data_IF_728322531216
#
_entry.id   IF_728322531216
#
_cell.length_a   1.000
_cell.length_b   1.000
_cell.length_c   1.000
_cell.angle_alpha   90.00
_cell.angle_beta   90.00
_cell.angle_gamma   90.00
#
_symmetry.space_group_name_H-M   'P 1'
#
loop_
_entity.id
_entity.type
_entity.pdbx_description
1 polymer ?
#
# COMPACT_ATOMS: atom_id res chain seq x y z
N UNK A 1 -33.50 9.43 -8.82
CA UNK A 1 -31.99 9.01 -9.11
C UNK A 1 -31.80 7.48 -8.44
N UNK A 2 -31.35 6.60 -9.62
CA UNK A 2 -30.62 5.40 -9.29
C UNK A 2 -29.62 5.12 -8.44
N UNK A 3 -29.57 4.82 -7.60
CA UNK A 3 -28.02 4.71 -7.26
C UNK A 3 -27.27 3.68 -8.07
N UNK A 4 -26.09 4.18 -8.45
CA UNK A 4 -25.63 2.62 -9.62
C UNK A 4 -24.50 2.91 -7.93
N UNK A 5 -24.67 1.57 -8.05
CA UNK A 5 -23.54 0.60 -7.28
C UNK A 5 -22.85 0.16 -8.26
N UNK A 6 -21.68 0.36 -8.28
CA UNK A 6 -20.69 -0.19 -9.33
C UNK A 6 -19.55 -0.93 -8.73
N UNK A 7 -19.43 -2.04 -9.06
CA UNK A 7 -18.47 -3.31 -8.39
C UNK A 7 -17.09 -3.07 -9.44
N UNK A 8 -16.49 -3.03 -8.69
CA UNK A 8 -14.81 -2.55 -9.51
C UNK A 8 -13.95 -4.15 -9.13
N UNK A 9 -12.99 -4.27 -10.42
CA UNK A 9 -12.01 -5.37 -10.64
C UNK A 9 -12.75 -6.88 -10.43
N UNK A 10 -11.73 -7.65 -11.49
CA UNK A 10 -12.80 -8.61 -12.07
C UNK A 10 -11.79 -10.11 -11.12
N UNK A 11 -11.50 -9.46 -9.91
CA UNK A 11 -11.62 -10.89 -8.85
C UNK A 11 -12.60 -10.66 -8.37
N UNK A 12 -14.13 -10.43 -8.49
CA UNK A 12 -15.40 -10.47 -7.47
C UNK A 12 -15.99 -11.14 -8.70
N UNK A 13 -16.15 -12.32 -8.45
CA UNK A 13 -17.71 -12.88 -8.92
C UNK A 13 -18.11 -13.95 -7.44
N UNK A 14 -19.49 -13.34 -7.56
CA UNK A 14 -20.49 -14.28 -6.91
C UNK A 14 -21.14 -13.59 -5.38
N UNK A 15 -22.53 -13.71 -5.65
CA UNK A 15 -23.75 -13.93 -4.98
C UNK A 15 -23.95 -12.44 -3.74
N UNK A 16 -24.97 -12.17 -4.62
CA UNK A 16 -26.30 -11.17 -3.57
C UNK A 16 -26.81 -11.95 -3.34
N UNK A 17 -27.19 -11.99 -2.13
CA UNK A 17 -28.33 -12.69 -1.01
C UNK A 17 -28.66 -11.37 -0.14
N UNK A 18 -29.76 -10.81 0.17
CA UNK A 18 -30.53 -10.74 1.61
C UNK A 18 -30.25 -9.35 2.11
N UNK A 19 -30.95 -8.41 1.93
CA UNK A 19 -30.97 -7.11 2.58
C UNK A 19 -30.66 -7.35 4.42
N UNK A 20 -29.53 -6.94 4.90
CA UNK A 20 -30.15 -6.61 6.06
C UNK A 20 -29.58 -4.90 6.57
N UNK A 21 -30.36 -4.28 7.36
CA UNK A 21 -30.80 -2.91 7.64
C UNK A 21 -29.08 -2.94 8.45
N UNK A 22 -28.90 -1.37 8.19
CA UNK A 22 -27.36 -1.25 9.29
C UNK A 22 -27.49 -1.19 10.57
N UNK A 23 -26.98 -2.06 11.35
CA UNK A 23 -27.26 -2.27 12.75
C UNK A 23 -26.10 -1.29 13.28
N UNK A 24 -27.08 -0.28 14.13
CA UNK A 24 -26.51 1.03 15.39
C UNK A 24 -25.29 0.77 15.55
N UNK A 25 -24.48 1.79 15.85
CA UNK A 25 -23.03 2.13 16.38
C UNK A 25 -23.12 0.80 17.54
N UNK A 26 -22.10 0.06 18.05
CA UNK A 26 -22.11 -0.63 19.47
C UNK A 26 -21.89 0.27 20.33
N UNK A 27 -22.86 0.99 21.22
CA UNK A 27 -22.88 0.93 22.55
C UNK A 27 -23.38 -0.01 23.46
N UNK A 28 -22.29 -1.27 23.89
CA UNK A 28 -22.40 -1.74 24.87
C UNK A 28 -21.78 -0.77 26.46
N UNK A 29 -22.88 -0.09 27.02
CA UNK A 29 -22.20 0.40 28.28
C UNK A 29 -21.27 -0.85 29.25
N UNK A 30 -19.63 -0.73 29.33
CA UNK A 30 -19.13 -1.60 30.33
C UNK A 30 -19.66 -0.67 31.21
N UNK A 31 -20.29 -1.43 32.19
CA UNK A 31 -20.64 -1.13 33.59
C UNK A 31 -19.43 -1.46 33.80
N UNK A 32 -18.97 -0.75 35.32
CA UNK A 32 -18.04 -1.33 36.07
C UNK A 32 -17.77 -2.47 36.90
N UNK A 33 -16.52 -3.03 36.71
CA UNK A 33 -15.76 -3.23 37.89
C UNK A 33 -14.28 -2.97 37.57
N UNK A 34 -13.70 -2.69 38.52
CA UNK A 34 -11.90 -2.07 38.48
C UNK A 34 -10.92 -3.50 38.82
N UNK A 35 -10.93 -4.20 38.06
CA UNK A 35 -10.13 -5.43 37.40
C UNK A 35 -9.67 -4.87 36.60
N UNK A 36 -7.86 -5.17 36.32
CA UNK A 36 -7.19 -4.86 35.31
C UNK A 36 -8.09 -5.49 34.16
N UNK A 37 -8.30 -4.74 32.70
CA UNK A 37 -8.34 -4.95 31.78
C UNK A 37 -8.19 -6.36 31.02
N UNK A 38 -8.61 -7.35 31.43
CA UNK A 38 -8.37 -9.02 31.00
C UNK A 38 -7.46 -8.87 29.25
N UNK A 39 -6.45 -8.35 29.70
CA UNK A 39 -5.80 -8.05 28.00
C UNK A 39 -4.70 -9.32 28.35
N UNK A 40 -3.79 -10.09 27.05
CA UNK A 40 -2.63 -10.64 26.88
C UNK A 40 -2.00 -9.89 25.58
N UNK A 41 -0.32 -10.61 25.99
CA UNK A 41 0.57 -9.81 25.01
C UNK A 41 0.59 -10.62 24.28
N UNK A 42 1.07 -10.56 22.82
CA UNK A 42 1.41 -11.62 21.38
C UNK A 42 2.42 -10.42 20.91
N UNK A 43 3.17 -11.18 20.07
CA UNK A 43 4.02 -10.47 18.95
C UNK A 43 3.88 -10.92 17.86
N UNK A 44 3.99 -10.28 16.50
CA UNK A 44 3.76 -10.65 15.26
C UNK A 44 5.22 -11.31 14.80
N UNK A 45 4.31 -11.95 13.69
CA UNK A 45 5.54 -12.96 13.37
C UNK A 45 5.13 -13.43 12.21
N UNK A 46 5.95 -13.72 11.37
CA UNK A 46 5.80 -13.85 9.84
C UNK A 46 6.53 -12.61 8.59
N UNK A 47 6.54 -13.24 7.80
CA UNK A 47 6.98 -11.82 6.42
C UNK A 47 6.44 -10.97 6.74
N UNK A 48 4.84 -10.88 6.59
CA UNK A 48 4.00 -9.41 6.27
C UNK A 48 2.73 -9.27 7.01
N UNK A 49 3.41 -9.43 8.40
CA UNK A 49 2.25 -8.81 9.42
C UNK A 49 1.75 -7.82 9.21
N UNK A 50 0.75 -7.71 9.56
CA UNK A 50 0.11 -6.36 9.58
C UNK A 50 -1.24 -5.69 10.08
N UNK A 51 -1.66 -5.03 10.73
CA UNK A 51 -2.98 -4.19 10.90
C UNK A 51 -4.07 -4.37 9.66
N UNK A 52 -5.24 -4.39 10.31
CA UNK A 52 -6.34 -3.55 9.58
C UNK A 52 -7.20 -2.88 10.80
N UNK A 53 -7.98 -1.67 9.81
CA UNK A 53 -9.08 -1.08 10.74
C UNK A 53 -9.83 -1.86 10.96
N UNK A 54 -10.34 -3.20 10.61
CA UNK A 54 -11.87 -3.76 11.09
C UNK A 54 -11.81 -4.84 10.32
N UNK A 55 -12.58 -5.42 10.27
CA UNK A 55 -13.19 -6.90 9.45
C UNK A 55 -13.62 -6.47 8.37
N UNK A 56 -13.36 -7.07 7.01
CA UNK A 56 -13.62 -6.55 5.76
C UNK A 56 -14.68 -7.48 5.50
N UNK A 57 -16.15 -6.71 4.81
CA UNK A 57 -17.65 -7.99 4.89
C UNK A 57 -17.08 -7.88 3.10
N UNK A 58 -16.05 -7.47 2.24
CA UNK A 58 -15.76 -7.46 1.00
C UNK A 58 -14.57 -8.88 0.67
N UNK A 59 -14.36 -9.03 -0.69
CA UNK A 59 -13.24 -9.92 -0.42
C UNK A 59 -11.52 -9.33 -0.77
N UNK A 60 -11.69 -7.86 -0.81
CA UNK A 60 -10.50 -7.47 -0.35
C UNK A 60 -10.07 -7.58 1.17
N UNK A 61 -10.90 -8.32 1.58
CA UNK A 61 -10.93 -7.69 3.53
C UNK A 61 -10.63 -6.88 4.14
N UNK A 62 -10.48 -6.77 5.54
CA UNK A 62 -10.52 -5.15 6.16
C UNK A 62 -9.56 -4.29 5.47
N UNK A 63 -9.69 -2.77 5.53
CA UNK A 63 -8.42 -1.92 4.91
C UNK A 63 -7.46 -2.40 5.89
N UNK A 64 -6.28 -2.35 5.10
CA UNK A 64 -4.78 -2.46 5.72
C UNK A 64 -4.52 -0.83 6.60
N UNK A 65 -4.18 -1.22 8.03
CA UNK A 65 -3.56 0.16 8.59
C UNK A 65 -2.35 0.20 7.90
N UNK A 66 -1.16 -0.89 8.45
CA UNK A 66 0.01 -1.06 8.01
C UNK A 66 0.66 -2.31 8.05
N UNK A 67 2.17 -2.42 7.08
CA UNK A 67 2.25 -3.56 7.58
C UNK A 67 3.57 -3.23 8.45
N UNK A 68 3.85 -3.98 9.47
CA UNK A 68 4.58 -4.57 10.25
C UNK A 68 5.90 -5.46 10.63
N UNK A 69 7.05 -4.98 10.64
CA UNK A 69 8.33 -6.16 11.64
C UNK A 69 7.45 -7.18 12.25
N UNK A 70 8.10 -8.53 12.28
CA UNK A 70 8.00 -9.40 12.95
C UNK A 70 8.72 -8.98 14.44
N UNK A 71 7.80 -9.29 15.57
CA UNK A 71 8.54 -9.54 16.79
C UNK A 71 7.76 -8.07 17.15
N UNK A 72 6.69 -7.49 16.96
CA UNK A 72 6.00 -5.94 17.38
C UNK A 72 5.15 -6.37 18.25
N UNK A 73 5.27 -5.83 19.61
CA UNK A 73 4.40 -6.28 21.00
C UNK A 73 2.80 -5.60 21.03
N UNK A 74 1.91 -6.24 20.93
CA UNK A 74 0.52 -5.93 20.38
C UNK A 74 -0.29 -6.29 21.61
N UNK A 75 -1.10 -5.68 21.95
CA UNK A 75 -1.73 -5.72 23.16
C UNK A 75 -3.27 -6.26 23.01
N UNK A 76 -3.42 -7.34 22.97
CA UNK A 76 -4.98 -8.55 22.67
C UNK A 76 -5.59 -7.98 23.73
N UNK A 77 -7.40 -7.38 23.10
CA UNK A 77 -8.46 -6.68 24.22
C UNK A 77 -9.40 -7.69 23.98
N UNK A 78 -9.00 -8.64 22.92
CA UNK A 78 -11.00 -9.15 22.37
C UNK A 78 -10.33 -10.15 21.13
N UNK A 79 -10.97 -10.44 20.52
CA UNK A 79 -10.97 -11.47 19.15
C UNK A 79 -12.76 -11.93 18.37
N UNK A 80 -12.50 -11.52 16.97
CA UNK A 80 -13.71 -11.63 16.03
C UNK A 80 -13.08 -12.62 15.28
N UNK A 81 -13.78 -13.37 15.07
CA UNK A 81 -13.60 -14.81 13.90
C UNK A 81 -12.00 -15.53 13.98
N UNK A 82 -11.66 -14.62 13.25
CA UNK A 82 -10.05 -15.76 12.65
C UNK A 82 -8.80 -14.44 13.15
N UNK A 83 -9.21 -13.22 14.10
CA UNK A 83 -8.37 -11.64 14.44
C UNK A 83 -8.58 -11.99 15.40
N UNK A 84 -7.35 -11.18 16.05
CA UNK A 84 -7.38 -11.03 17.52
C UNK A 84 -7.90 -9.22 17.31
N UNK A 85 -8.44 -7.77 18.56
CA UNK A 85 -8.58 -7.04 18.44
C UNK A 85 -7.43 -6.02 19.28
N UNK A 86 -6.37 -5.29 18.89
CA UNK A 86 -5.58 -4.92 19.28
C UNK A 86 -5.77 -3.63 19.89
N UNK A 87 -5.34 -3.58 21.27
CA UNK A 87 -5.64 -1.62 21.52
C UNK A 87 -4.11 -0.83 21.08
N UNK A 88 -4.55 -0.03 20.58
CA UNK A 88 -3.47 0.76 20.24
C UNK A 88 -3.79 2.50 20.86
N UNK A 89 -4.48 2.56 21.32
CA UNK A 89 -5.03 3.97 22.23
C UNK A 89 -5.89 3.66 23.04
N UNK A 90 -6.34 3.93 24.37
CA UNK A 90 -7.79 4.32 24.77
C UNK A 90 -9.07 4.41 23.33
N UNK A 91 -9.05 4.67 22.69
CA UNK A 91 -9.69 4.54 22.00
C UNK A 91 -9.94 4.22 20.57
N UNK A 92 -8.76 4.07 20.46
CA UNK A 92 -8.16 3.12 19.18
C UNK A 92 -7.90 1.86 18.75
N UNK A 93 -8.28 0.86 17.81
CA UNK A 93 -8.03 -0.36 17.71
C UNK A 93 -7.65 -0.83 16.70
N UNK A 94 -7.17 -1.73 16.42
CA UNK A 94 -6.59 -2.55 14.78
C UNK A 94 -6.84 -4.36 15.24
N UNK A 95 -6.90 -4.89 14.17
CA UNK A 95 -7.15 -6.30 14.09
C UNK A 95 -6.34 -6.40 13.24
N UNK A 96 -5.76 -7.78 13.72
CA UNK A 96 -5.13 -8.55 13.06
C UNK A 96 -4.84 -10.39 13.28
N UNK A 97 -4.64 -10.95 12.12
CA UNK A 97 -5.21 -12.44 12.03
C UNK A 97 -4.06 -13.16 13.01
N UNK A 98 -4.79 -14.27 13.79
CA UNK A 98 -4.50 -15.00 14.78
C UNK A 98 -3.03 -15.83 14.10
N UNK A 99 -2.98 -16.21 13.68
CA UNK A 99 -2.27 -16.81 12.80
C UNK A 99 -1.07 -15.77 11.90
N UNK A 100 -1.14 -14.54 12.15
CA UNK A 100 -0.14 -13.39 12.00
C UNK A 100 0.71 -13.38 13.68
N UNK A 101 0.60 -13.85 14.40
CA UNK A 101 1.00 -13.42 15.95
C UNK A 101 1.09 -14.92 16.67
N UNK A 102 2.18 -14.50 17.66
CA UNK A 102 2.61 -15.54 19.11
C UNK A 102 2.57 -15.02 20.24
N UNK A 103 2.03 -15.83 20.87
CA UNK A 103 1.56 -15.34 22.46
C UNK A 103 2.90 -14.73 22.58
N UNK A 104 2.98 -13.48 23.87
CA UNK A 104 4.07 -13.51 24.57
C UNK A 104 3.98 -13.81 26.00
N UNK A 105 4.09 -14.16 26.57
CA UNK A 105 4.20 -14.77 28.03
C UNK A 105 5.29 -14.28 28.66
N UNK A 106 6.21 -13.42 28.54
CA UNK A 106 7.61 -13.61 29.13
C UNK A 106 7.59 -12.10 29.53
N UNK A 107 7.44 -11.05 28.76
CA UNK A 107 7.03 -9.54 28.50
C UNK A 107 6.51 -9.16 29.93
N UNK A 108 6.85 -8.41 31.03
CA UNK A 108 5.85 -7.92 31.95
C UNK A 108 5.54 -6.73 31.22
N UNK A 109 4.47 -6.37 31.02
CA UNK A 109 3.73 -5.11 30.78
C UNK A 109 4.29 -4.04 31.37
N UNK A 110 4.92 -2.78 31.36
CA UNK A 110 5.05 -2.05 31.69
C UNK A 110 4.17 -1.15 31.55
N UNK A 111 3.83 -0.06 32.75
CA UNK A 111 2.71 1.36 32.56
C UNK A 111 3.54 2.13 31.76
N UNK A 112 4.33 2.44 31.60
CA UNK A 112 4.99 3.46 30.44
C UNK A 112 6.11 3.02 29.78
N UNK A 113 6.02 3.00 28.39
CA UNK A 113 7.45 2.72 27.38
C UNK A 113 7.79 4.10 27.30
N UNK A 114 8.76 4.92 27.14
CA UNK A 114 9.59 6.18 27.30
C UNK A 114 10.63 6.05 25.77
N UNK A 115 10.04 6.81 24.97
CA UNK A 115 10.84 6.93 23.72
C UNK A 115 12.67 7.99 24.59
N UNK A 116 13.33 7.21 23.51
CA UNK A 116 15.17 8.34 23.93
C UNK A 116 15.24 9.24 22.38
N UNK A 117 16.40 9.57 22.51
CA UNK A 117 16.81 10.30 22.04
C UNK A 117 16.60 10.28 20.36
N UNK A 118 16.58 10.93 19.63
CA UNK A 118 16.32 11.03 17.72
C UNK A 118 18.18 11.63 17.00
N UNK A 119 17.93 10.68 16.00
CA UNK A 119 19.29 11.15 14.94
C UNK A 119 19.01 11.05 13.57
N UNK A 120 18.92 12.24 12.99
CA UNK A 120 18.98 11.82 11.60
C UNK A 120 19.62 12.26 10.61
N UNK A 121 19.84 11.45 9.83
CA UNK A 121 21.05 11.50 8.76
C UNK A 121 21.04 11.21 7.36
N UNK A 122 21.20 10.57 6.47
CA UNK A 122 21.33 10.12 4.93
C UNK A 122 22.30 9.57 4.75
N UNK A 123 21.63 8.22 3.90
CA UNK A 123 22.65 7.71 2.57
C UNK A 123 22.54 8.01 1.47
N UNK A 124 23.10 7.18 0.76
CA UNK A 124 23.13 6.89 -0.71
C UNK A 124 21.38 7.02 -1.43
N UNK A 125 20.13 6.39 -0.55
CA UNK A 125 19.56 6.12 -1.27
C UNK A 125 18.21 6.78 -0.60
N UNK A 126 18.30 6.89 0.90
CA UNK A 126 17.28 7.10 1.92
C UNK A 126 17.98 8.70 2.86
N UNK A 127 16.69 9.38 3.59
CA UNK A 127 16.87 10.60 4.51
C UNK A 127 16.64 9.13 5.77
N UNK A 128 17.46 9.38 6.78
CA UNK A 128 16.79 8.38 7.93
C UNK A 128 16.55 9.09 9.50
N UNK A 129 15.12 8.81 10.00
CA UNK A 129 14.99 9.48 11.26
C UNK A 129 14.79 8.04 12.15
N UNK A 130 16.14 7.94 13.31
CA UNK A 130 16.11 7.36 13.91
C UNK A 130 15.80 7.81 15.41
N UNK A 131 14.57 7.02 16.00
CA UNK A 131 13.76 7.07 17.39
C UNK A 131 15.00 5.65 18.04
N UNK A 132 15.31 5.96 19.03
CA UNK A 132 15.93 4.96 20.39
C UNK A 132 14.58 4.41 21.01
N UNK A 133 14.50 3.15 20.99
CA UNK A 133 13.05 2.48 21.47
C UNK A 133 13.34 1.76 22.45
N UNK A 134 12.38 2.01 24.05
CA UNK A 134 12.65 0.50 24.79
C UNK A 134 12.00 -0.69 24.14
N UNK A 135 11.06 -0.62 23.12
CA UNK A 135 10.50 -2.04 23.33
C UNK A 135 9.93 -1.56 21.41
N UNK A 136 9.79 -3.27 20.76
CA UNK A 136 8.72 -3.05 19.56
C UNK A 136 7.70 -2.79 19.56
N UNK A 137 7.44 -1.23 19.07
CA UNK A 137 5.82 -0.82 20.09
C UNK A 137 4.86 -0.99 18.13
N UNK A 138 4.07 -0.66 18.26
CA UNK A 138 2.86 -0.99 17.03
C UNK A 138 3.45 0.74 16.57
N UNK A 139 3.05 0.70 14.94
CA UNK A 139 3.31 1.92 14.25
C UNK A 139 2.13 2.14 13.15
N UNK A 140 2.18 3.48 12.34
CA UNK A 140 1.21 3.52 11.31
C UNK A 140 1.78 4.59 10.65
N UNK A 141 2.09 4.67 9.37
CA UNK A 141 2.35 5.86 8.41
C UNK A 141 1.17 6.17 7.55
N UNK A 142 0.77 7.65 7.56
CA UNK A 142 -0.05 8.57 6.70
C UNK A 142 0.42 9.32 5.65
N UNK A 143 0.72 9.35 4.62
CA UNK A 143 0.68 10.68 3.63
C UNK A 143 0.12 11.94 3.41
N UNK A 144 0.40 12.79 3.77
CA UNK A 144 -0.20 14.04 3.96
C UNK A 144 0.45 14.91 1.83
N UNK A 145 -0.56 15.37 1.74
CA UNK A 145 -0.25 16.51 0.19
C UNK A 145 0.13 17.57 0.80
N UNK A 146 -0.97 18.20 1.71
CA UNK A 146 -0.87 19.99 1.62
C UNK A 146 -1.05 19.84 3.15
N UNK A 147 0.03 20.43 4.13
CA UNK A 147 1.58 20.43 3.35
C UNK A 147 1.90 19.00 3.05
N UNK A 148 3.45 18.72 1.82
CA UNK A 148 3.88 17.79 1.79
C UNK A 148 4.38 16.88 2.90
N UNK A 149 3.84 16.54 3.64
CA UNK A 149 4.43 15.78 5.05
C UNK A 149 3.85 14.08 5.08
N UNK A 150 4.88 13.15 5.57
CA UNK A 150 4.50 12.08 6.17
C UNK A 150 4.43 12.53 8.08
N UNK A 151 3.38 11.90 8.07
CA UNK A 151 3.24 11.56 9.78
C UNK A 151 3.14 9.84 9.77
N UNK A 152 3.74 9.95 10.99
CA UNK A 152 3.93 8.32 11.86
C UNK A 152 3.58 8.66 13.37
N UNK A 153 2.21 7.60 13.55
CA UNK A 153 2.37 7.79 14.90
C UNK A 153 2.44 6.21 15.51
N UNK A 154 3.41 6.08 16.28
CA UNK A 154 3.81 5.60 17.59
C UNK A 154 2.82 5.01 18.57
N UNK A 155 2.33 3.74 19.12
CA UNK A 155 1.28 3.57 19.73
C UNK A 155 2.36 3.09 20.81
N UNK A 156 1.83 3.56 22.44
CA UNK A 156 1.80 2.56 23.41
C UNK A 156 3.28 3.40 23.92
N UNK A 157 3.70 4.54 23.54
CA UNK A 157 4.44 5.20 23.94
C UNK A 157 4.46 6.40 24.29
N UNK A 158 5.38 6.85 25.47
CA UNK A 158 5.68 8.41 26.08
C UNK A 158 6.65 9.39 25.62
N UNK A 159 6.88 10.33 24.91
CA UNK A 159 7.62 11.44 24.44
C UNK A 159 9.31 11.30 25.80
N UNK A 160 10.14 10.65 26.05
CA UNK A 160 11.46 11.14 26.67
C UNK A 160 12.65 11.95 25.66
N UNK A 161 12.05 12.56 24.94
CA UNK A 161 13.13 13.03 24.21
C UNK A 161 14.13 14.05 24.21
N UNK A 162 15.35 14.33 25.20
CA UNK A 162 15.71 15.36 25.37
C UNK A 162 16.42 16.13 24.15
N UNK A 163 17.04 15.59 23.16
CA UNK A 163 17.21 16.35 21.77
C UNK A 163 17.26 15.00 20.87
N UNK A 164 17.19 16.03 19.25
CA UNK A 164 16.87 15.17 18.22
C UNK A 164 18.75 15.95 17.25
N UNK A 165 19.93 15.04 17.77
CA UNK A 165 20.85 15.43 16.58
C UNK A 165 20.38 14.86 15.41
N UNK A 166 20.71 16.05 14.19
CA UNK A 166 21.17 16.43 12.74
C UNK A 166 22.32 16.54 12.20
N UNK A 167 22.64 15.53 11.33
CA UNK A 167 23.84 15.13 10.74
C UNK A 167 23.40 15.69 9.49
N UNK A 168 24.37 16.43 9.15
CA UNK A 168 24.70 16.60 7.83
C UNK A 168 23.23 17.43 6.91
N UNK A 169 23.49 17.77 5.83
CA UNK A 169 21.68 18.24 5.44
C UNK A 169 21.14 16.86 4.57
N UNK A 170 20.04 17.29 5.17
CA UNK A 170 18.89 15.80 4.56
C UNK A 170 18.89 16.12 3.07
N UNK A 171 18.50 15.42 2.09
CA UNK A 171 17.90 15.19 0.60
C UNK A 171 16.42 15.95 0.61
N UNK A 172 15.56 15.00 1.80
CA UNK A 172 14.04 14.68 0.99
C UNK A 172 13.61 15.56 2.35
N UNK A 173 14.12 15.34 3.49
CA UNK A 173 13.56 15.68 4.96
C UNK A 173 14.06 17.41 5.34
N UNK A 174 12.68 18.28 4.79
CA UNK A 174 13.24 19.56 5.10
C UNK A 174 13.11 19.98 6.62
N UNK A 175 12.42 19.02 7.60
CA UNK A 175 12.08 19.26 9.17
C UNK A 175 11.64 17.80 9.82
N UNK A 176 12.16 17.77 10.88
CA UNK A 176 11.23 16.83 11.64
C UNK A 176 10.88 17.25 12.83
N UNK A 177 9.54 16.94 13.93
CA UNK A 177 9.45 17.01 15.15
C UNK A 177 8.57 16.06 15.29
N UNK A 178 7.78 16.42 17.12
CA UNK A 178 6.80 15.37 17.21
C UNK A 178 5.82 15.97 17.97
N UNK A 179 4.62 15.16 18.23
CA UNK A 179 3.83 15.94 19.36
C UNK A 179 3.36 14.76 20.41
N UNK A 180 3.00 14.53 21.89
CA UNK A 180 2.34 13.82 22.74
C UNK A 180 1.39 13.93 22.29
N UNK A 181 0.62 12.67 21.75
CA UNK A 181 -0.69 13.33 21.51
C UNK A 181 -1.53 12.38 23.33
N UNK A 182 -2.66 12.71 23.35
CA UNK A 182 -3.58 12.19 24.42
C UNK A 182 -3.28 10.33 24.33
N UNK A 183 -3.52 10.06 25.62
CA UNK A 183 -3.41 8.35 24.98
C UNK A 183 -2.63 7.30 24.82
N UNK A 184 -1.20 8.27 24.94
CA UNK A 184 0.00 7.22 25.16
C UNK A 184 0.20 6.86 23.30
N UNK A 185 0.21 7.94 22.54
CA UNK A 185 0.71 8.11 20.83
C UNK A 185 1.82 8.80 20.92
N UNK A 186 2.76 8.85 20.06
CA UNK A 186 3.74 9.58 20.29
C UNK A 186 3.68 9.63 18.32
N UNK A 187 3.03 11.35 18.28
CA UNK A 187 3.17 11.44 16.67
C UNK A 187 4.32 12.13 16.28
N UNK A 188 4.72 11.50 15.17
CA UNK A 188 6.45 11.92 14.46
C UNK A 188 5.81 12.77 12.90
N UNK A 189 5.84 13.87 13.14
CA UNK A 189 6.16 14.94 11.71
C UNK A 189 7.19 14.52 10.69
N UNK A 190 7.35 14.40 9.54
CA UNK A 190 8.63 14.79 8.77
C UNK A 190 7.72 15.32 7.53
N UNK A 191 8.31 16.89 6.98
CA UNK A 191 7.83 17.42 6.30
C UNK A 191 8.92 17.60 5.18
N UNK A 192 8.27 17.32 4.24
CA UNK A 192 8.97 16.70 2.63
C UNK A 192 9.85 18.24 2.34
N UNK A 193 10.68 18.10 1.33
CA UNK A 193 11.37 19.59 0.78
C UNK A 193 10.83 19.16 -0.78
N UNK A 194 10.50 18.05 -1.32
CA UNK A 194 9.62 17.75 -2.44
C UNK A 194 8.11 18.02 -2.82
N UNK A 195 7.59 18.42 -3.44
CA UNK A 195 5.86 18.31 -3.35
C UNK A 195 5.47 17.31 -3.51
N UNK A 196 6.06 15.93 -3.82
CA UNK A 196 5.80 14.66 -3.91
C UNK A 196 6.31 13.69 -2.91
N UNK A 197 5.92 12.27 -2.75
CA UNK A 197 6.10 11.81 -2.37
C UNK A 197 6.89 10.18 -2.95
N UNK A 198 8.86 9.82 -3.09
CA UNK A 198 8.81 9.24 -3.43
C UNK A 198 8.81 8.16 -2.84
N UNK A 199 8.62 7.68 -1.72
CA UNK A 199 8.19 6.37 -0.79
C UNK A 199 8.91 6.30 0.73
N UNK A 200 8.40 5.74 1.65
CA UNK A 200 9.11 5.45 2.82
C UNK A 200 8.98 4.09 2.99
N UNK A 201 9.87 3.62 4.27
CA UNK A 201 9.61 2.70 5.14
C UNK A 201 10.05 2.96 6.43
N UNK A 202 8.88 1.84 7.24
CA UNK A 202 9.55 2.44 8.70
C UNK A 202 9.96 0.71 9.00
N UNK A 203 11.05 0.73 9.90
CA UNK A 203 11.48 -0.52 10.68
C UNK A 203 12.36 -0.45 11.61
N UNK A 204 12.14 -1.39 13.05
CA UNK A 204 13.27 -1.71 13.68
C UNK A 204 14.70 -2.28 12.94
N UNK A 205 15.52 -2.17 13.91
CA UNK A 205 16.79 -2.25 13.56
C UNK A 205 16.88 -3.99 14.41
N UNK A 206 18.08 -4.60 14.28
CA UNK A 206 17.64 -6.42 14.55
C UNK A 206 17.74 -6.45 16.37
N UNK A 207 17.73 -5.48 16.65
CA UNK A 207 17.91 -5.66 18.30
C UNK A 207 16.65 -5.11 18.83
N UNK A 208 16.15 -4.29 18.02
CA UNK A 208 14.47 -3.48 18.21
C UNK A 208 14.68 -2.48 19.01
N UNK A 209 15.39 -2.09 19.26
CA UNK A 209 15.82 -1.02 20.39
C UNK A 209 15.73 0.60 19.40
N UNK A 210 16.02 0.41 17.73
CA UNK A 210 15.95 1.47 17.25
C UNK A 210 14.81 1.51 16.10
N UNK A 211 13.95 2.51 16.52
CA UNK A 211 12.71 2.45 14.50
C UNK A 211 13.31 3.44 13.42
N UNK A 212 13.76 3.12 12.81
CA UNK A 212 14.24 3.54 11.65
C UNK A 212 13.00 4.44 10.65
N UNK A 213 12.95 5.46 10.67
CA UNK A 213 11.68 5.84 9.62
C UNK A 213 12.69 6.55 8.27
N UNK A 214 12.75 5.52 7.04
CA UNK A 214 13.24 6.23 6.17
C UNK A 214 12.41 6.44 5.09
N UNK A 215 13.14 7.51 4.64
CA UNK A 215 12.49 8.71 3.66
C UNK A 215 13.12 8.51 2.03
N UNK A 216 12.91 8.03 0.97
CA UNK A 216 13.34 7.35 -0.64
C UNK A 216 13.62 8.50 -0.77
N UNK A 217 14.78 9.03 -1.66
CA UNK A 217 15.54 10.02 -1.97
C UNK A 217 14.47 10.43 -3.38
N UNK A 218 14.76 11.32 -4.01
CA UNK A 218 13.75 11.20 -5.28
C UNK A 218 14.79 10.73 -6.47
N UNK A 219 14.01 9.54 -7.45
CA UNK A 219 14.52 9.41 -8.15
C UNK A 219 14.62 10.21 -9.74
N UNK A 220 16.06 10.02 -10.35
CA UNK A 220 16.76 11.00 -11.32
C UNK A 220 15.75 10.77 -11.87
N UNK A 221 15.43 12.73 -12.56
CA UNK A 221 14.47 12.92 -13.18
C UNK A 221 14.82 12.60 -15.13
N UNK A 222 15.06 11.69 -15.02
CA UNK A 222 15.26 11.10 -16.71
C UNK A 222 14.66 9.63 -16.60
N UNK A 223 13.80 9.58 -17.58
CA UNK A 223 13.62 7.31 -17.60
C UNK A 223 14.66 6.56 -17.95
N UNK A 224 15.80 7.00 -18.59
CA UNK A 224 16.75 5.99 -18.99
C UNK A 224 17.28 5.24 -17.28
N UNK A 225 16.96 6.54 -16.49
CA UNK A 225 17.85 6.22 -15.15
C UNK A 225 17.22 5.59 -14.07
N UNK A 226 15.83 5.35 -14.38
CA UNK A 226 14.68 5.14 -13.49
C UNK A 226 14.86 3.18 -13.60
N UNK A 227 14.32 2.76 -11.91
CA UNK A 227 14.28 1.21 -12.33
C UNK A 227 12.85 1.42 -11.84
N UNK A 228 11.75 0.22 -12.90
CA UNK A 228 10.79 0.46 -12.68
C UNK A 228 10.53 -1.14 -12.69
N UNK A 229 9.45 -1.32 -11.79
CA UNK A 229 8.96 -3.14 -11.76
C UNK A 229 7.44 -3.05 -12.37
N UNK A 230 7.39 -3.92 -13.27
CA UNK A 230 6.39 -3.86 -14.05
C UNK A 230 5.67 -5.57 -13.33
N UNK A 231 4.55 -5.28 -13.03
CA UNK A 231 3.58 -6.62 -12.21
C UNK A 231 2.66 -7.23 -13.71
N UNK A 232 2.97 -8.28 -13.83
CA UNK A 232 1.69 -8.91 -14.21
C UNK A 232 0.79 -9.46 -13.50
N UNK A 233 -0.27 -8.72 -13.32
CA UNK A 233 -1.48 -9.48 -12.58
C UNK A 233 -2.24 -10.75 -12.72
N UNK A 234 -2.30 -11.49 -11.80
CA UNK A 234 -2.58 -13.33 -11.83
C UNK A 234 -1.59 -13.78 -11.94
N UNK A 235 -2.19 -15.26 -12.64
CA UNK A 235 -1.27 -16.07 -13.10
C UNK A 235 -1.02 -17.84 -12.28
N UNK A 236 -0.87 -18.61 -12.80
CA UNK A 236 -1.08 -19.91 -12.46
C UNK A 236 -1.90 -20.54 -12.37
N UNK A 237 -2.41 -20.76 -10.75
CA UNK A 237 -4.08 -20.89 -11.08
C UNK A 237 -5.06 -19.90 -10.32
N UNK A 238 -4.87 -18.75 -10.14
CA UNK A 238 -5.38 -17.73 -10.14
C UNK A 238 -5.40 -16.94 -11.83
N UNK A 239 -6.27 -17.39 -12.25
CA UNK A 239 -7.07 -16.76 -13.53
C UNK A 239 -7.25 -15.15 -13.81
N UNK A 240 -7.64 -14.84 -12.93
CA UNK A 240 -8.39 -13.18 -13.05
C UNK A 240 -9.88 -13.73 -13.48
N UNK A 241 -10.01 -12.37 -14.44
CA UNK A 241 -11.35 -12.95 -15.01
C UNK A 241 -11.16 -13.47 -16.50
N UNK A 242 -12.44 -13.28 -17.27
CA UNK A 242 -12.38 -14.19 -18.45
C UNK A 242 -13.14 -13.17 -19.17
N UNK A 243 -12.54 -12.77 -20.71
CA UNK A 243 -13.33 -11.81 -20.95
C UNK A 243 -14.73 -12.77 -22.19
N UNK A 244 -15.57 -12.34 -22.25
CA UNK A 244 -16.84 -12.79 -22.41
C UNK A 244 -16.93 -12.99 -24.10
N UNK A 245 -16.61 -12.50 -24.83
CA UNK A 245 -16.21 -12.88 -26.59
C UNK A 245 -15.69 -13.75 -27.02
N UNK A 246 -13.88 -13.99 -26.35
CA UNK A 246 -13.22 -14.08 -26.50
C UNK A 246 -12.79 -15.62 -25.59
N UNK A 247 -13.29 -15.43 -24.15
CA UNK A 247 -13.14 -16.66 -23.89
C UNK A 247 -11.69 -16.19 -22.80
N UNK A 248 -10.73 -15.06 -23.24
CA UNK A 248 -9.16 -15.48 -23.09
C UNK A 248 -9.37 -14.62 -21.52
N UNK A 249 -8.77 -15.58 -20.69
CA UNK A 249 -8.63 -15.46 -19.07
C UNK A 249 -6.99 -14.13 -18.76
N UNK A 250 -7.97 -13.52 -18.30
CA UNK A 250 -6.98 -12.31 -17.71
C UNK A 250 -5.48 -12.29 -17.44
N UNK A 251 -4.80 -13.20 -17.02
CA UNK A 251 -3.79 -13.87 -16.41
C UNK A 251 -2.67 -13.74 -17.91
N UNK A 252 -3.56 -13.83 -18.85
CA UNK A 252 -2.72 -14.39 -20.05
C UNK A 252 -2.84 -13.03 -20.56
N UNK A 253 -3.58 -12.12 -20.70
CA UNK A 253 -3.20 -11.15 -21.15
C UNK A 253 -2.64 -10.02 -20.43
N UNK A 254 -2.98 -10.14 -18.83
CA UNK A 254 -1.16 -9.32 -18.22
C UNK A 254 -0.38 -9.94 -18.17
N UNK A 255 0.13 -11.15 -18.74
CA UNK A 255 1.46 -11.49 -19.29
C UNK A 255 1.70 -10.55 -20.74
N UNK A 256 1.05 -10.82 -21.37
CA UNK A 256 1.11 -10.38 -22.52
C UNK A 256 1.42 -8.45 -22.93
N UNK A 257 0.83 -7.69 -21.96
CA UNK A 257 0.50 -6.58 -21.71
C UNK A 257 1.81 -6.19 -20.67
N UNK A 258 2.58 -6.78 -19.91
CA UNK A 258 3.17 -6.56 -19.58
C UNK A 258 5.08 -6.62 -19.97
N UNK A 259 4.73 -7.76 -20.78
CA UNK A 259 5.77 -8.29 -22.06
C UNK A 259 5.90 -6.72 -22.74
N UNK A 260 4.51 -6.15 -23.41
CA UNK A 260 4.74 -5.09 -24.14
C UNK A 260 5.67 -4.37 -23.71
N UNK A 261 4.72 -3.74 -22.26
CA UNK A 261 5.79 -2.23 -21.51
C UNK A 261 6.80 -2.80 -21.37
N UNK A 262 7.10 -3.94 -20.72
CA UNK A 262 8.85 -4.21 -20.34
C UNK A 262 9.46 -3.60 -21.74
N UNK A 263 9.04 -4.23 -22.98
CA UNK A 263 9.93 -4.28 -24.69
C UNK A 263 10.09 -2.71 -24.68
N UNK A 264 9.00 -1.85 -24.59
CA UNK A 264 8.59 -0.23 -24.98
C UNK A 264 9.49 0.40 -23.85
N UNK A 265 9.70 0.19 -22.34
CA UNK A 265 10.73 0.81 -21.62
C UNK A 265 11.95 0.63 -21.71
N UNK A 266 12.61 -0.68 -22.01
CA UNK A 266 13.71 -1.13 -22.17
C UNK A 266 13.79 0.13 -23.74
N UNK A 267 12.78 -0.14 -24.85
CA UNK A 267 13.27 0.59 -26.20
C UNK A 267 13.71 1.98 -25.73
N UNK A 268 12.50 2.76 -24.80
CA UNK A 268 13.30 4.22 -24.25
C UNK A 268 14.33 4.56 -23.72
N UNK A 269 15.24 2.99 -23.97
CA UNK A 269 16.75 3.08 -22.77
C UNK A 269 15.94 2.49 -21.32
N UNK A 270 15.28 2.83 -20.57
CA UNK A 270 15.34 2.34 -19.65
C UNK A 270 16.19 1.23 -18.92
N UNK A 271 17.07 1.00 -18.20
CA UNK A 271 18.27 0.03 -18.30
C UNK A 271 17.88 -0.88 -17.02
N UNK A 272 17.05 -0.56 -16.34
CA UNK A 272 16.39 -1.28 -14.85
C UNK A 272 14.78 -2.01 -15.28
N UNK A 273 14.78 -2.84 -15.56
CA UNK A 273 13.53 -3.53 -15.98
C UNK A 273 13.01 -4.85 -15.18
N UNK A 274 12.41 -4.93 -14.15
CA UNK A 274 11.47 -5.73 -13.09
C UNK A 274 10.69 -6.31 -13.43
N UNK A 275 10.12 -7.92 -13.86
CA UNK A 275 9.13 -8.37 -13.74
C UNK A 275 9.20 -9.54 -12.81
N UNK A 276 7.67 -8.90 -12.28
CA UNK A 276 7.28 -10.13 -11.32
C UNK A 276 7.50 -11.40 -11.50
N UNK A 277 6.47 -11.56 -12.72
CA UNK A 277 6.66 -12.94 -13.63
C UNK A 277 7.09 -12.91 -14.49
N UNK A 278 7.83 -13.97 -15.71
CA UNK A 278 7.76 -13.99 -16.96
C UNK A 278 7.20 -15.02 -17.65
N UNK A 279 6.25 -15.96 -16.89
CA UNK A 279 5.44 -17.35 -17.15
C UNK A 279 4.39 -17.06 -16.65
N UNK A 280 3.33 -18.12 -17.13
CA UNK A 280 2.26 -18.34 -16.20
C UNK A 280 2.51 -19.48 -15.24
N UNK A 281 3.12 -19.12 -14.08
CA UNK A 281 3.22 -18.83 -12.47
C UNK A 281 2.68 -18.26 -11.21
N UNK A 282 2.37 -19.28 -10.31
CA UNK A 282 1.22 -18.45 -9.41
C UNK A 282 2.30 -17.95 -8.29
N UNK A 283 1.96 -16.52 -7.86
CA UNK A 283 2.61 -16.39 -7.04
C UNK A 283 1.51 -15.36 -6.11
N UNK A 284 1.93 -15.53 -5.23
CA UNK A 284 1.19 -15.14 -4.03
C UNK A 284 1.35 -13.23 -3.93
N UNK A 285 0.48 -12.58 -3.01
CA UNK A 285 0.63 -11.21 -2.82
C UNK A 285 1.72 -11.41 -1.72
N UNK A 286 2.06 -11.80 -0.70
CA UNK A 286 3.45 -11.50 0.03
C UNK A 286 4.99 -11.73 -0.59
N UNK A 287 5.03 -12.79 -1.73
CA UNK A 287 5.89 -13.22 -2.63
C UNK A 287 6.17 -11.91 -3.20
N UNK A 288 4.65 -11.65 -4.29
CA UNK A 288 5.27 -10.54 -5.13
C UNK A 288 6.01 -8.97 -3.72
N UNK A 289 5.31 -9.18 -2.96
CA UNK A 289 5.63 -7.77 -2.24
C UNK A 289 7.17 -7.63 -1.64
N UNK A 290 7.44 -9.05 -1.51
CA UNK A 290 8.81 -9.25 -0.64
C UNK A 290 9.85 -9.22 -1.94
N UNK A 291 9.51 -9.64 -3.16
CA UNK A 291 10.26 -9.79 -4.82
C UNK A 291 10.64 -8.08 -4.82
N UNK A 292 9.41 -7.48 -4.60
CA UNK A 292 9.67 -5.89 -4.92
C UNK A 292 10.67 -5.07 -3.53
N UNK A 293 10.54 -5.53 -2.10
CA UNK A 293 10.97 -5.11 -1.23
C UNK A 293 12.88 -5.63 -1.34
N UNK A 294 13.04 -6.34 -2.09
CA UNK A 294 14.64 -7.03 -2.43
C UNK A 294 14.72 -6.11 -3.11
N UNK A 295 14.28 -5.92 -4.48
CA UNK A 295 14.78 -5.18 -5.82
C UNK A 295 14.89 -3.40 -5.42
N UNK A 296 13.93 -3.08 -4.33
CA UNK A 296 13.70 -1.66 -4.11
C UNK A 296 13.50 -0.88 -5.63
N UNK A 297 12.60 -1.00 -6.39
CA UNK A 297 12.67 -0.47 -7.15
C UNK A 297 12.15 1.35 -7.52
N UNK A 298 12.22 2.11 -8.23
CA UNK A 298 11.75 3.82 -7.88
C UNK A 298 10.54 3.55 -8.50
N UNK A 299 9.87 2.90 -8.93
CA UNK A 299 8.08 2.98 -9.14
C UNK A 299 8.06 1.29 -9.73
N UNK A 300 6.63 0.88 -9.13
CA UNK A 300 5.84 -0.30 -9.34
C UNK A 300 4.66 0.12 -10.39
N UNK A 301 4.52 -0.50 -11.76
CA UNK A 301 3.06 -0.67 -12.96
C UNK A 301 2.60 -1.98 -12.40
N UNK A 302 1.18 -2.06 -11.95
CA UNK A 302 0.86 -3.18 -12.21
C UNK A 302 -0.02 -3.24 -13.21
N UNK A 303 -0.40 -4.39 -13.55
CA UNK A 303 -1.09 -4.83 -15.56
C UNK A 303 -2.70 -5.34 -14.48
N UNK A 304 -3.59 -4.94 -14.93
CA UNK A 304 -4.74 -5.69 -15.10
C UNK A 304 -5.60 -5.40 -15.98
N UNK A 305 -7.16 -6.06 -15.76
CA UNK A 305 -8.12 -5.51 -16.97
C UNK A 305 -9.06 -6.02 -16.13
N UNK A 306 -10.24 -4.81 -15.57
CA UNK A 306 -11.04 -4.91 -15.27
C UNK A 306 -12.55 -5.88 -15.72
N UNK A 307 -13.72 -6.29 -14.97
CA UNK A 307 -14.66 -6.87 -15.04
C UNK A 307 -15.82 -6.26 -14.49
N UNK A 308 -17.03 -6.48 -14.92
CA UNK A 308 -18.29 -6.37 -13.98
C UNK A 308 -19.41 -7.22 -14.26
N UNK A 309 -20.52 -7.37 -13.42
CA UNK A 309 -21.41 -8.17 -13.87
C UNK A 309 -22.61 -7.20 -14.91
N UNK A 310 -22.35 -5.78 -15.22
CA UNK A 310 -22.80 -5.16 -15.82
C UNK A 310 -22.14 -4.68 -17.04
N UNK A 311 -22.36 -5.77 -18.35
CA UNK A 311 -21.80 -5.12 -20.19
C UNK A 311 -21.57 -3.89 -19.91
N UNK A 312 -22.44 -2.69 -19.69
CA UNK A 312 -22.38 -1.85 -20.16
C UNK A 312 -21.14 -0.87 -19.84
N UNK A 313 -20.52 -1.18 -18.44
CA UNK A 313 -19.58 -0.68 -17.54
C UNK A 313 -18.39 -0.72 -18.34
N UNK A 314 -17.18 0.13 -18.70
CA UNK A 314 -16.67 0.45 -19.68
C UNK A 314 -15.17 1.17 -19.41
N UNK A 315 -14.16 1.26 -19.62
CA UNK A 315 -13.07 2.36 -20.04
C UNK A 315 -12.09 1.80 -19.03
N UNK A 316 -10.77 2.36 -19.19
CA UNK A 316 -9.56 2.50 -17.89
C UNK A 316 -10.03 3.63 -17.01
N UNK A 317 -8.86 2.79 -15.90
CA UNK A 317 -8.83 3.01 -15.13
C UNK A 317 -7.48 3.14 -14.22
N UNK A 318 -7.19 3.95 -13.26
CA UNK A 318 -5.94 3.74 -12.55
C UNK A 318 -6.11 3.43 -10.80
N UNK A 319 -5.48 3.05 -10.12
CA UNK A 319 -5.90 2.52 -8.89
C UNK A 319 -4.34 3.28 -7.85
N UNK A 320 -4.67 3.90 -6.95
CA UNK A 320 -3.59 3.98 -5.57
C UNK A 320 -4.18 3.84 -4.53
N UNK A 321 -3.66 3.30 -3.23
CA UNK A 321 -4.21 3.73 -2.08
C UNK A 321 -3.43 5.03 -0.97
N UNK A 322 -2.25 5.16 -1.63
CA UNK A 322 -2.01 6.53 -0.86
C UNK A 322 -1.93 7.73 -1.12
N UNK A 323 -2.63 8.75 -0.86
CA UNK A 323 -2.62 10.00 -1.27
C UNK A 323 -1.51 10.46 -2.00
N UNK A 324 0.17 9.98 -1.72
CA UNK A 324 1.14 10.33 -2.07
C UNK A 324 1.70 10.03 -3.40
N UNK A 325 0.87 8.82 -3.99
CA UNK A 325 1.00 8.08 -5.38
C UNK A 325 0.26 9.21 -6.17
N UNK A 326 -0.95 9.14 -5.74
CA UNK A 326 -2.08 10.09 -6.96
C UNK A 326 -1.34 10.68 -8.05
N UNK A 327 -0.38 11.82 -8.17
CA UNK A 327 0.12 12.43 -8.97
C UNK A 327 0.84 11.35 -10.29
N UNK A 328 1.35 10.29 -10.38
CA UNK A 328 1.73 9.11 -10.88
C UNK A 328 0.65 8.32 -11.90
N UNK A 329 -0.39 8.18 -10.77
CA UNK A 329 -1.99 7.53 -11.21
C UNK A 329 -2.35 8.35 -12.83
N UNK A 330 -2.70 9.63 -12.22
CA UNK A 330 -3.22 10.36 -12.85
C UNK A 330 -2.56 10.61 -13.80
N UNK A 331 -1.19 10.99 -14.12
CA UNK A 331 -0.98 11.29 -15.78
C UNK A 331 -0.92 9.88 -16.21
N UNK A 332 -0.73 8.92 -15.37
CA UNK A 332 -0.50 7.57 -16.61
C UNK A 332 -2.23 7.48 -16.97
N UNK A 333 -3.26 7.70 -16.46
CA UNK A 333 -5.03 7.69 -16.70
C UNK A 333 -5.29 9.25 -17.96
N UNK A 334 -4.69 9.94 -17.88
CA UNK A 334 -4.54 11.19 -18.81
C UNK A 334 -3.83 10.70 -19.72
N UNK A 335 -2.83 9.88 -20.08
CA UNK A 335 -2.37 9.21 -21.52
C UNK A 335 -3.13 7.83 -21.53
N UNK A 336 -3.62 7.32 -21.17
CA UNK A 336 -4.32 5.89 -21.35
C UNK A 336 -6.01 6.54 -22.39
N UNK A 337 -6.76 7.60 -21.30
CA UNK A 337 -7.69 8.25 -22.21
C UNK A 337 -7.41 8.49 -23.92
N UNK A 338 -6.06 8.75 -23.88
CA UNK A 338 -5.73 9.28 -25.48
C UNK A 338 -5.88 7.61 -26.53
N UNK A 339 -6.68 6.58 -26.08
CA UNK A 339 -6.93 5.28 -26.17
C UNK A 339 -7.90 5.23 -27.36
N UNK A 340 -8.29 6.41 -27.02
CA UNK A 340 -10.25 6.09 -27.10
C UNK A 340 -10.89 5.39 -26.49
N UNK A 341 -10.23 4.92 -25.15
CA UNK A 341 -11.11 4.29 -23.76
C UNK A 341 -11.68 5.33 -23.26
N UNK A 342 -13.07 5.20 -22.45
CA UNK A 342 -13.48 5.92 -21.99
C UNK A 342 -13.33 5.97 -20.38
N UNK A 343 -13.49 6.83 -19.61
CA UNK A 343 -12.97 7.14 -18.76
C UNK A 343 -13.31 6.67 -17.33
N UNK A 344 -13.25 5.19 -16.51
CA UNK A 344 -13.99 5.21 -15.64
C UNK A 344 -13.54 5.52 -14.42
N UNK A 345 -11.91 6.32 -14.10
CA UNK A 345 -11.45 7.12 -12.94
C UNK A 345 -9.86 6.93 -12.68
N UNK A 346 -9.82 7.79 -11.46
CA UNK A 346 -8.42 7.37 -10.98
C UNK A 346 -8.79 7.18 -9.40
N UNK A 347 -9.00 5.91 -9.00
CA UNK A 347 -9.65 5.33 -7.93
C UNK A 347 -8.41 5.23 -6.70
N UNK A 348 -9.06 5.73 -5.51
CA UNK A 348 -8.51 6.20 -4.61
C UNK A 348 -8.08 5.48 -2.99
N UNK A 349 -7.31 4.97 -2.43
CA UNK A 349 -7.23 4.83 -1.09
C UNK A 349 -8.05 3.16 -1.57
N UNK A 350 -7.52 2.10 -2.59
CA UNK A 350 -8.01 1.11 -2.94
C UNK A 350 -6.76 0.04 -1.96
N UNK A 351 -7.58 -0.77 -1.72
CA UNK A 351 -6.98 -2.03 -0.57
C UNK A 351 -6.46 -3.18 -1.52
N UNK A 352 -5.75 -2.66 -2.84
CA UNK A 352 -5.47 -4.25 -3.12
C UNK A 352 -3.91 -4.08 -3.00
N UNK A 353 -3.27 -5.29 -2.60
CA UNK A 353 -2.58 -5.96 -1.85
C UNK A 353 -0.99 -5.27 -2.18
N UNK A 354 -0.62 -5.46 -3.88
CA UNK A 354 0.34 -4.59 -4.04
C UNK A 354 0.43 -3.08 -4.04
N UNK A 355 -0.92 -2.54 -3.56
CA UNK A 355 -0.98 -0.74 -4.03
C UNK A 355 -0.44 -0.58 -1.89
N UNK A 356 -0.72 -1.32 -1.27
CA UNK A 356 0.09 -1.26 0.60
C UNK A 356 1.42 -0.96 0.79
N UNK A 357 2.27 -1.59 -0.32
CA UNK A 357 3.44 -0.83 0.03
C UNK A 357 3.75 0.51 -0.23
N UNK A 358 4.33 1.39 0.95
CA UNK A 358 4.79 2.67 1.12
C UNK A 358 6.46 3.26 0.25
N UNK A 359 7.44 2.23 0.13
CA UNK A 359 8.64 2.53 0.06
C UNK A 359 8.71 2.30 -1.43
N UNK A 360 7.78 2.81 -2.16
CA UNK A 360 7.58 2.71 -3.97
C UNK A 360 6.04 3.83 -4.10
N UNK A 361 6.56 4.63 -4.82
CA UNK A 361 5.45 4.97 -6.01
C UNK A 361 4.85 4.02 -6.65
N UNK A 362 3.51 3.15 -6.70
CA UNK A 362 2.81 2.40 -7.41
C UNK A 362 1.40 3.06 -7.98
N UNK A 363 1.31 1.92 -9.22
CA UNK A 363 0.33 2.59 -9.93
C UNK A 363 -0.41 1.40 -10.40
N UNK A 364 -1.65 0.41 -10.50
CA UNK A 364 -2.29 -0.87 -10.57
C UNK A 364 -3.01 0.01 -11.77
N UNK A 365 -2.78 0.11 -12.93
CA UNK A 365 -3.80 0.22 -14.49
C UNK A 365 -4.44 -1.15 -14.43
N UNK A 366 -5.55 -1.12 -14.74
CA UNK A 366 -7.39 -1.49 -15.41
C UNK A 366 -6.94 -1.06 -17.16
N UNK A 367 -6.78 -1.77 -17.80
CA UNK A 367 -6.52 -1.27 -18.88
C UNK A 367 -7.81 -1.29 -19.63
N UNK A 368 -8.75 -1.77 -19.27
CA UNK A 368 -9.98 -2.00 -20.26
C UNK A 368 -10.66 -2.85 -19.64
N UNK A 369 -12.25 -2.87 -19.55
CA UNK A 369 -13.10 -4.08 -18.71
C UNK A 369 -13.24 -5.55 -19.78
N UNK A 370 -13.08 -6.40 -19.63
CA UNK A 370 -13.15 -7.87 -20.49
C UNK A 370 -14.59 -7.97 -20.46
N UNK A 371 -15.37 -7.55 -19.54
CA UNK A 371 -16.83 -7.74 -19.19
C UNK A 371 -17.35 -7.08 -20.38
N UNK A 372 -16.74 -5.79 -21.41
CA UNK A 372 -17.59 -5.08 -22.07
C UNK A 372 -17.37 -5.12 -23.55
N UNK A 373 -17.98 -5.62 -23.73
CA UNK A 373 -17.72 -5.93 -25.74
C UNK A 373 -17.06 -4.99 -26.31
N UNK A 374 -17.16 -3.78 -26.26
CA UNK A 374 -16.44 -2.63 -27.08
C UNK A 374 -14.96 -2.84 -26.67
N UNK A 375 -14.45 -2.87 -25.35
CA UNK A 375 -13.68 -2.45 -24.26
C UNK A 375 -12.62 -4.02 -24.68
N UNK A 376 -13.28 -5.61 -24.84
CA UNK A 376 -12.62 -6.53 -25.24
C UNK A 376 -12.26 -6.38 -26.54
N UNK A 377 -12.89 -6.17 -27.49
CA UNK A 377 -12.73 -6.02 -28.99
C UNK A 377 -11.34 -5.47 -29.24
N UNK A 378 -10.74 -3.88 -28.37
CA UNK A 378 -10.04 -2.76 -27.68
C UNK A 378 -8.98 -3.95 -27.34
N UNK A 379 -9.00 -4.79 -26.34
CA UNK A 379 -7.78 -5.39 -25.67
C UNK A 379 -7.65 -6.16 -26.74
N UNK A 380 -8.39 -7.36 -27.51
CA UNK A 380 -7.66 -8.63 -28.07
C UNK A 380 -7.46 -8.16 -29.40
N UNK A 381 -7.31 -6.63 -29.68
CA UNK A 381 -7.00 -5.79 -31.34
C UNK A 381 -4.93 -6.35 -31.24
N UNK A 382 -4.58 -7.14 -31.95
CA UNK A 382 -3.09 -7.03 -32.43
C UNK A 382 -2.43 -5.78 -31.64
N UNK A 383 -2.52 -4.56 -31.98
CA UNK A 383 -1.91 -3.35 -31.42
C UNK A 383 -2.11 -3.03 -30.42
N UNK A 384 -2.95 -3.73 -29.46
CA UNK A 384 -3.27 -2.72 -28.35
C UNK A 384 -2.48 -2.74 -27.18
N UNK A 385 -1.67 -3.94 -26.85
CA UNK A 385 -0.57 -4.32 -26.22
C UNK A 385 0.68 -2.86 -25.95
N UNK A 386 0.67 -2.92 -27.58
CA UNK A 386 2.38 -1.72 -28.03
C UNK A 386 1.59 -0.48 -27.78
N UNK A 387 0.29 0.08 -28.10
CA UNK A 387 -0.30 1.13 -27.72
C UNK A 387 -0.63 1.24 -26.22
N UNK A 388 -0.70 0.91 -25.46
CA UNK A 388 -1.25 0.83 -24.17
C UNK A 388 0.15 0.81 -23.40
N UNK A 389 1.31 0.10 -23.77
CA UNK A 389 2.93 0.23 -23.52
C UNK A 389 3.57 1.60 -23.41
N UNK A 390 2.92 2.01 -24.60
CA UNK A 390 3.54 3.66 -25.19
C UNK A 390 2.74 4.77 -24.43
N UNK A 391 1.43 4.50 -24.22
CA UNK A 391 1.18 5.37 -23.39
C UNK A 391 1.26 5.29 -21.85
N UNK A 392 1.64 4.36 -21.08
CA UNK A 392 1.96 4.14 -19.82
C UNK A 392 3.44 4.95 -19.79
N UNK A 393 4.15 4.75 -21.29
CA UNK A 393 5.70 5.31 -20.93
C UNK A 393 5.35 6.81 -20.66
N UNK A 394 4.34 7.08 -22.08
CA UNK A 394 4.24 8.66 -22.18
C UNK A 394 3.72 9.07 -20.76
N UNK A 395 2.81 8.73 -19.69
CA UNK A 395 2.83 8.77 -18.23
C UNK A 395 3.71 8.42 -17.81
N UNK A 396 4.61 8.08 -17.39
CA UNK A 396 5.86 8.10 -16.75
C UNK A 396 6.65 9.16 -17.16
N UNK A 397 7.00 9.88 -18.07
CA UNK A 397 7.78 10.86 -18.76
C UNK A 397 7.10 12.09 -18.14
N UNK A 398 5.69 12.56 -18.35
CA UNK A 398 5.01 13.41 -17.48
C UNK A 398 5.29 13.34 -16.26
N UNK A 399 5.14 12.31 -15.60
CA UNK A 399 5.11 12.06 -14.21
C UNK A 399 6.76 12.52 -13.75
N UNK A 400 7.74 12.25 -14.50
CA UNK A 400 9.06 12.62 -14.15
C UNK A 400 9.22 14.15 -13.96
N UNK A 401 8.13 15.04 -15.20
CA UNK A 401 8.25 16.72 -15.59
C UNK A 401 7.62 17.30 -14.31
N UNK A 402 7.29 16.51 -13.23
CA UNK A 402 6.38 17.00 -12.28
C UNK A 402 7.19 17.32 -10.91
N UNK A 403 8.75 16.44 -10.90
CA UNK A 403 9.62 16.64 -10.28
C UNK A 403 10.04 18.26 -10.20
N UNK A 404 10.10 19.04 -9.40
CA UNK A 404 10.38 20.46 -9.22
C UNK A 404 11.86 20.08 -8.93
#
# INVERSE_FOLDING_TARGET
MKNLIVVICSCCLLFMSSHAQPKTPFSSAITGNTSSPDFFLVRTKGILPYMEYGPGDDRLGGAKMTYLDSGVLLKVIDSLGTDYIVALTSSLHAFIQKTSVISDTVTKVKSHYLSGNWKTYQDNRFDHIVVTMPERLPYRGTMQVSPNRLIIDLFGITSNTNWITQVGQLREVANTWYEQMENGMLRVYVDLKSSMHWGYSVHYDSTGSKLDIRIKHAPAKNLKQLFVAVDAGHGGNNTGAAGDIYGKAEKVLTLEYARALEKELKRAGVKRVFMTRRTDTSLSMPERIMMLRDTMPDILLSIHFNSSSVDTVNGTSTFYRHIGFRPLTQVILNRMKQLGLNEFGNVGSFNFALSGPTEYPNCLVEVAFLSNPADERFIMHKKSPEKVARKIREGLTDWLRLIK
#
